data_IF_044357045714
#
_entry.id   IF_044357045714
#
_cell.length_a   1.000
_cell.length_b   1.000
_cell.length_c   1.000
_cell.angle_alpha   90.00
_cell.angle_beta   90.00
_cell.angle_gamma   90.00
#
_symmetry.space_group_name_H-M   'P 1'
#
loop_
_entity.id
_entity.type
_entity.pdbx_description
1 polymer ?
#
# COMPACT_ATOMS: atom_id res chain seq x y z
N UNK A 1 -9.90 -16.52 -52.12
CA UNK A 1 -10.60 -17.04 -50.84
C UNK A 1 -9.95 -16.99 -49.79
N UNK A 2 -8.43 -16.41 -49.28
CA UNK A 2 -7.63 -16.52 -48.45
C UNK A 2 -7.41 -14.98 -47.97
N UNK A 3 -7.97 -13.99 -48.86
CA UNK A 3 -7.86 -12.56 -48.55
C UNK A 3 -8.95 -11.96 -47.26
N UNK A 4 -9.89 -12.81 -47.59
CA UNK A 4 -11.26 -12.43 -46.48
C UNK A 4 -11.13 -13.21 -45.23
N UNK A 5 -10.03 -13.56 -44.92
CA UNK A 5 -10.19 -14.21 -43.39
C UNK A 5 -9.41 -13.31 -42.46
N UNK A 6 -8.35 -11.89 -43.33
CA UNK A 6 -7.64 -11.44 -41.89
C UNK A 6 -8.41 -10.45 -41.90
N UNK A 7 -9.29 -9.58 -42.59
CA UNK A 7 -10.26 -8.75 -42.32
C UNK A 7 -11.04 -8.76 -40.86
N UNK A 8 -11.32 -9.98 -40.26
CA UNK A 8 -12.30 -9.79 -39.18
C UNK A 8 -11.75 -10.25 -38.02
N UNK A 9 -10.17 -10.20 -37.66
CA UNK A 9 -9.06 -10.10 -36.78
C UNK A 9 -9.43 -8.38 -35.76
N UNK A 10 -9.47 -7.42 -37.14
CA UNK A 10 -9.60 -6.06 -36.16
C UNK A 10 -10.11 -5.15 -35.33
N UNK A 11 -11.06 -5.97 -34.90
CA UNK A 11 -11.97 -6.01 -33.47
C UNK A 11 -11.23 -4.64 -32.41
N UNK A 12 -11.93 -3.55 -31.94
CA UNK A 12 -10.95 -3.17 -31.40
C UNK A 12 -11.23 -3.64 -29.89
N UNK A 13 -9.99 -3.81 -29.16
CA UNK A 13 -9.98 -4.08 -27.75
C UNK A 13 -10.51 -3.24 -26.94
N UNK A 14 -11.78 -2.70 -26.44
CA UNK A 14 -12.72 -1.65 -25.70
C UNK A 14 -12.35 -2.52 -24.10
N UNK A 15 -10.74 -2.29 -23.97
CA UNK A 15 -10.45 -2.99 -22.61
C UNK A 15 -11.26 -1.46 -21.26
N UNK A 16 -12.33 -2.19 -21.16
CA UNK A 16 -12.76 -1.64 -19.60
C UNK A 16 -11.59 -0.96 -18.89
N UNK A 17 -11.91 -0.04 -18.10
CA UNK A 17 -10.67 0.70 -17.18
C UNK A 17 -10.87 -0.12 -15.99
N UNK A 18 -9.93 -0.79 -15.90
CA UNK A 18 -9.91 -1.75 -14.31
C UNK A 18 -9.74 -0.69 -13.34
N UNK A 19 -10.71 -0.44 -12.86
CA UNK A 19 -11.12 -0.37 -11.39
C UNK A 19 -9.97 -0.81 -10.40
N UNK A 20 -8.56 -0.73 -9.59
CA UNK A 20 -7.86 -1.13 -8.36
C UNK A 20 -9.52 -1.57 -7.40
N UNK A 21 -8.92 -2.97 -6.85
CA UNK A 21 -9.76 -2.91 -5.48
C UNK A 21 -8.92 -2.70 -4.57
N UNK A 22 -9.51 -1.75 -3.47
CA UNK A 22 -8.11 -1.49 -2.62
C UNK A 22 -8.90 -2.37 -0.91
N UNK A 23 -7.60 -3.48 -0.27
CA UNK A 23 -8.85 -4.03 0.82
C UNK A 23 -7.87 -3.49 2.08
N UNK A 24 -8.78 -3.23 2.75
CA UNK A 24 -8.07 -3.03 4.55
C UNK A 24 -7.37 -3.79 4.89
N UNK A 25 -5.77 -3.91 4.95
CA UNK A 25 -5.25 -4.46 5.42
C UNK A 25 -4.71 -3.77 6.66
N UNK A 26 -4.79 -3.01 7.41
CA UNK A 26 -4.47 -2.55 8.54
C UNK A 26 -4.31 -3.18 10.01
N UNK A 27 -5.49 -3.79 10.00
CA UNK A 27 -6.06 -4.75 11.21
C UNK A 27 -5.26 -6.13 11.19
N UNK A 28 -4.92 -6.76 9.76
CA UNK A 28 -4.12 -8.05 9.71
C UNK A 28 -2.63 -8.11 9.55
N UNK A 29 -2.26 -6.46 9.34
CA UNK A 29 -0.79 -6.32 9.62
C UNK A 29 -0.57 -5.71 10.86
N UNK A 30 -1.71 -5.76 11.73
CA UNK A 30 -1.35 -5.87 13.20
C UNK A 30 -0.84 -4.17 13.64
N UNK A 31 -1.17 -3.16 12.57
CA UNK A 31 -1.14 -1.94 12.94
C UNK A 31 -1.89 -1.31 13.51
N UNK A 32 -1.79 -0.68 14.58
CA UNK A 32 -2.86 -0.10 15.94
C UNK A 32 -1.92 1.36 16.39
N UNK A 33 -1.22 2.07 15.80
CA UNK A 33 -0.96 3.33 15.96
C UNK A 33 -1.68 4.11 16.16
N UNK A 34 -2.29 4.93 17.00
CA UNK A 34 -3.42 6.64 16.70
C UNK A 34 -2.79 7.39 16.90
N UNK A 35 -2.41 8.38 15.91
CA UNK A 35 -2.27 9.74 16.10
C UNK A 35 -3.29 10.74 17.08
N UNK A 36 -3.23 11.11 18.21
CA UNK A 36 -3.73 11.31 19.47
C UNK A 36 -3.02 12.97 19.54
N UNK A 37 -3.54 13.87 20.29
CA UNK A 37 -3.85 15.60 20.95
C UNK A 37 -4.43 16.16 20.40
N UNK A 38 -4.39 17.46 21.04
CA UNK A 38 -4.99 18.53 20.85
C UNK A 38 -4.46 19.37 19.60
N UNK A 39 -4.36 20.97 20.10
CA UNK A 39 -4.28 21.53 18.87
C UNK A 39 -3.03 21.77 18.18
N UNK A 40 -1.99 21.00 19.74
CA UNK A 40 -0.44 21.35 19.10
C UNK A 40 -0.15 20.23 18.33
N UNK A 41 -0.51 18.93 17.96
CA UNK A 41 -1.04 18.10 17.25
C UNK A 41 -1.62 17.87 15.62
N UNK A 42 -2.21 19.12 15.91
CA UNK A 42 -3.48 19.24 14.66
C UNK A 42 -2.83 19.73 13.22
N UNK A 43 -0.98 19.72 12.85
CA UNK A 43 -0.46 19.60 12.10
C UNK A 43 0.02 18.32 11.39
N UNK A 44 -0.67 16.97 12.55
CA UNK A 44 -0.31 15.91 11.82
C UNK A 44 0.90 14.86 12.22
N UNK A 45 1.05 13.89 11.79
CA UNK A 45 1.94 13.19 12.06
C UNK A 45 3.04 12.82 10.84
N UNK A 46 3.68 11.71 10.90
CA UNK A 46 4.73 11.76 9.85
C UNK A 46 4.27 9.91 10.13
N UNK A 47 4.79 9.53 8.47
CA UNK A 47 5.17 7.94 8.41
C UNK A 47 6.59 8.00 8.04
N UNK A 48 7.15 7.02 8.17
CA UNK A 48 8.64 6.94 7.80
C UNK A 48 8.77 5.32 7.42
N UNK A 49 9.58 4.94 6.21
CA UNK A 49 9.63 3.72 6.18
C UNK A 49 11.24 3.23 5.52
N UNK A 50 11.65 2.21 5.99
CA UNK A 50 13.05 2.33 6.21
C UNK A 50 13.51 0.66 6.52
N UNK A 51 14.70 0.19 5.80
CA UNK A 51 14.78 -1.34 6.35
C UNK A 51 15.92 -0.83 8.12
N UNK A 52 15.10 -1.11 8.95
CA UNK A 52 15.76 -1.14 10.20
C UNK A 52 16.45 -2.10 11.29
N UNK A 53 15.56 -3.39 10.30
CA UNK A 53 16.36 -4.89 11.13
C UNK A 53 17.96 -5.04 10.20
N UNK A 54 17.88 -4.54 8.81
CA UNK A 54 18.94 -4.97 7.80
C UNK A 54 18.69 -6.15 6.92
N UNK A 55 17.27 -7.08 7.41
CA UNK A 55 16.84 -7.97 6.11
C UNK A 55 16.22 -7.64 4.67
N UNK A 56 16.45 -6.41 4.52
CA UNK A 56 15.91 -5.82 3.02
C UNK A 56 14.90 -5.98 2.91
N UNK A 57 13.87 -5.30 3.98
CA UNK A 57 12.10 -5.38 4.04
C UNK A 57 12.17 -4.28 4.75
N UNK A 58 11.33 -3.07 4.05
CA UNK A 58 10.81 -1.93 4.70
C UNK A 58 9.71 -1.80 5.55
N UNK A 59 10.79 -1.64 7.27
CA UNK A 59 9.72 -1.36 8.25
C UNK A 59 8.90 -0.01 8.12
N UNK A 60 7.54 0.10 9.14
CA UNK A 60 7.31 1.25 9.38
C UNK A 60 7.07 1.56 10.56
N UNK A 61 7.49 2.91 10.60
CA UNK A 61 7.40 3.95 11.87
C UNK A 61 6.20 4.86 11.55
N UNK A 62 5.16 4.74 12.68
CA UNK A 62 4.18 5.91 13.01
C UNK A 62 4.46 6.57 14.09
N UNK A 63 4.10 7.83 13.67
CA UNK A 63 4.36 9.06 14.99
C UNK A 63 2.77 8.60 15.84
N UNK A 64 2.83 8.95 16.89
CA UNK A 64 1.56 8.84 18.03
C UNK A 64 1.38 10.08 18.23
N UNK A 65 1.35 10.83 18.13
CA UNK A 65 1.38 12.29 18.45
C UNK A 65 1.15 12.65 19.75
N UNK A 66 0.56 13.28 20.82
CA UNK A 66 0.46 13.07 22.21
C UNK A 66 0.71 11.26 22.80
N UNK A 67 -0.24 10.68 22.00
CA UNK A 67 0.21 9.23 22.12
C UNK A 67 1.56 8.59 21.93
N UNK A 68 1.81 7.38 22.17
CA UNK A 68 3.24 6.63 22.07
C UNK A 68 3.46 6.30 20.34
N UNK A 69 4.58 6.80 19.70
CA UNK A 69 4.96 6.57 18.25
C UNK A 69 5.24 5.01 18.58
N UNK A 70 4.80 4.43 17.35
CA UNK A 70 5.62 2.95 16.66
C UNK A 70 6.19 2.53 15.86
N UNK A 71 7.34 1.30 16.03
CA UNK A 71 8.27 1.18 14.93
C UNK A 71 7.36 -0.24 14.46
N UNK A 72 6.84 -0.53 13.62
CA UNK A 72 6.72 -1.97 12.87
C UNK A 72 7.32 -2.90 12.21
N UNK A 73 7.82 -3.73 12.61
CA UNK A 73 8.93 -5.04 12.05
C UNK A 73 8.18 -5.36 10.63
N UNK A 74 8.56 -5.30 9.81
CA UNK A 74 7.83 -6.25 8.33
C UNK A 74 8.97 -7.74 8.56
N UNK A 75 7.47 -8.68 9.23
CA UNK A 75 7.64 -9.96 9.46
C UNK A 75 6.95 -10.74 8.33
N UNK A 76 7.23 -10.48 7.26
CA UNK A 76 6.26 -11.15 5.93
C UNK A 76 6.99 -11.87 5.38
N UNK A 77 7.16 -13.19 4.75
CA UNK A 77 7.21 -13.74 4.03
C UNK A 77 8.16 -12.92 2.55
N UNK A 78 9.47 -13.24 2.03
CA UNK A 78 9.76 -12.62 0.90
C UNK A 78 8.65 -13.14 -0.12
N UNK A 79 7.90 -11.95 -1.22
CA UNK A 79 7.22 -12.33 -2.04
C UNK A 79 8.17 -12.33 -3.31
N UNK A 80 7.24 -13.18 -4.07
CA UNK A 80 7.51 -12.87 -5.49
C UNK A 80 7.47 -14.50 -6.63
#
# INVERSE_FOLDING_TARGET
>A
MRALVFLALAAPACAEPLVPQFTDETKTAGLSTVYDGEWEYMVGGGVATFDCSGDGFPEVFLSGGSGPSALYLNKTPQGG
#
